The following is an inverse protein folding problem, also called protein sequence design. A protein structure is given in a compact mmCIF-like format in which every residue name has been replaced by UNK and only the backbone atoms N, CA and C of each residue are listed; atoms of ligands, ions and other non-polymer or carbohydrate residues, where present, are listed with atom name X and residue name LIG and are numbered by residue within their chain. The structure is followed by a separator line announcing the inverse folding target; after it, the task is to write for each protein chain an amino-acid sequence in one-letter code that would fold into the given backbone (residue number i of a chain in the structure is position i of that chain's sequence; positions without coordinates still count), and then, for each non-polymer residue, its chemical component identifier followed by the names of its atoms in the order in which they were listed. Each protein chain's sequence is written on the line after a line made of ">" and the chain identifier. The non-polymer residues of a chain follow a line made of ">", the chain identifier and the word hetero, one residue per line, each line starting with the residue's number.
data_IF_407728013979
#
_entry.id   IF_407728013979
#
_cell.length_a   1.000
_cell.length_b   1.000
_cell.length_c   1.000
_cell.angle_alpha   90.00
_cell.angle_beta   90.00
_cell.angle_gamma   90.00
#
_symmetry.space_group_name_H-M   'P 1'
#
loop_
_entity.id
_entity.type
_entity.pdbx_description
1 polymer ?
#
# COMPACT_ATOMS: atom_id res chain seq x y z
N UNK A 1 -15.92 13.84 -21.42
CA UNK A 1 -16.39 12.76 -21.63
C UNK A 1 -16.77 12.27 -20.60
N UNK A 2 -17.94 12.10 -20.71
CA UNK A 2 -18.45 10.94 -19.17
C UNK A 2 -17.65 9.69 -19.25
N UNK A 3 -17.26 8.90 -17.58
CA UNK A 3 -16.51 7.56 -17.26
C UNK A 3 -17.17 6.40 -18.76
N UNK A 4 -18.20 6.56 -19.16
CA UNK A 4 -18.59 5.55 -20.32
C UNK A 4 -18.36 5.60 -21.10
N UNK A 5 -17.98 6.70 -21.70
CA UNK A 5 -17.54 7.05 -23.09
C UNK A 5 -15.65 7.04 -23.52
N UNK A 6 -15.10 6.70 -22.06
CA UNK A 6 -13.51 6.32 -22.17
C UNK A 6 -13.00 5.42 -23.31
N UNK A 7 -12.29 5.51 -23.64
CA UNK A 7 -11.35 4.78 -24.58
C UNK A 7 -11.23 3.26 -24.31
N UNK A 8 -10.58 3.32 -22.56
CA UNK A 8 -10.22 2.16 -21.87
C UNK A 8 -10.64 2.09 -20.52
N UNK A 9 -11.10 0.70 -20.17
CA UNK A 9 -11.20 0.50 -19.06
C UNK A 9 -10.31 0.70 -18.26
N UNK A 10 -9.22 0.39 -18.45
CA UNK A 10 -8.16 -0.09 -17.30
C UNK A 10 -6.60 0.22 -18.37
N UNK A 11 -5.94 1.33 -17.79
CA UNK A 11 -4.41 1.62 -18.35
C UNK A 11 -3.84 1.10 -17.23
N UNK A 12 -2.48 0.06 -17.80
CA UNK A 12 -1.62 -0.16 -16.74
C UNK A 12 -0.63 0.86 -16.45
N UNK A 13 -0.15 1.58 -16.08
CA UNK A 13 0.78 2.25 -15.86
C UNK A 13 2.33 1.60 -15.54
N UNK A 14 3.44 1.47 -15.85
CA UNK A 14 4.46 1.33 -15.51
C UNK A 14 4.68 -0.55 -15.92
N UNK A 15 4.11 -0.88 -16.95
CA UNK A 15 3.84 -2.58 -17.19
C UNK A 15 5.15 -3.22 -17.65
N UNK A 16 6.37 -2.31 -17.79
CA UNK A 16 7.71 -2.89 -18.13
C UNK A 16 8.33 -3.04 -16.60
N UNK A 17 8.14 -2.39 -15.40
CA UNK A 17 8.24 -3.26 -14.26
C UNK A 17 8.39 -4.39 -14.21
N UNK A 18 8.98 -5.16 -12.56
CA UNK A 18 8.67 -5.97 -12.35
C UNK A 18 7.56 -6.58 -11.62
N UNK A 19 6.64 -5.53 -11.20
CA UNK A 19 5.15 -5.64 -10.51
C UNK A 19 4.94 -5.62 -11.40
N UNK A 20 4.66 -4.70 -12.72
CA UNK A 20 3.79 -4.63 -13.86
C UNK A 20 3.67 -5.45 -14.82
N UNK A 21 4.90 -6.18 -14.68
CA UNK A 21 4.74 -7.29 -15.90
C UNK A 21 3.98 -8.52 -15.41
N UNK A 22 4.24 -8.93 -13.86
CA UNK A 22 2.83 -9.61 -13.22
C UNK A 22 1.74 -9.54 -12.91
N UNK A 23 1.54 -8.11 -13.55
CA UNK A 23 0.15 -7.23 -13.26
C UNK A 23 -0.60 -7.28 -14.45
N UNK A 24 0.31 -7.17 -15.52
CA UNK A 24 -0.17 -7.57 -16.85
C UNK A 24 0.02 -8.67 -17.24
N UNK A 25 0.63 -9.90 -16.87
CA UNK A 25 0.35 -11.25 -17.14
C UNK A 25 -1.26 -11.51 -16.10
N UNK A 26 -1.40 -11.37 -14.85
CA UNK A 26 -2.88 -11.65 -14.46
C UNK A 26 -3.89 -11.33 -15.40
N UNK A 27 -3.54 -9.48 -15.54
CA UNK A 27 -4.59 -9.07 -16.52
C UNK A 27 -5.18 -10.19 -17.60
N UNK A 28 -4.25 -10.23 -18.59
CA UNK A 28 -4.33 -11.29 -19.53
C UNK A 28 -4.27 -12.59 -19.44
N UNK A 29 -4.60 -13.20 -18.20
CA UNK A 29 -5.01 -14.56 -17.80
C UNK A 29 -5.81 -14.66 -17.12
N UNK A 30 -6.85 -13.39 -16.72
CA UNK A 30 -8.16 -13.40 -15.89
C UNK A 30 -9.29 -13.57 -16.33
N UNK A 31 -9.06 -13.71 -17.85
CA UNK A 31 -10.69 -13.98 -18.68
C UNK A 31 -11.10 -12.93 -18.58
N UNK A 32 -11.12 -10.91 -18.53
CA UNK A 32 -11.57 -10.03 -18.39
C UNK A 32 -11.82 -9.52 -20.05
N UNK A 33 -12.97 -9.41 -20.15
CA UNK A 33 -13.73 -8.36 -21.13
C UNK A 33 -13.11 -7.04 -21.38
N UNK A 34 -12.60 -6.47 -20.30
CA UNK A 34 -11.81 -5.19 -20.06
C UNK A 34 -10.94 -4.77 -21.36
N UNK A 35 -11.38 -3.28 -21.99
CA UNK A 35 -10.11 -3.10 -22.62
C UNK A 35 -9.59 -2.28 -22.13
N UNK A 36 -8.01 -3.05 -22.08
CA UNK A 36 -6.62 -2.94 -21.36
C UNK A 36 -5.65 -2.15 -22.26
N UNK A 37 -4.93 -1.15 -21.83
CA UNK A 37 -3.72 -0.69 -22.25
C UNK A 37 -2.42 -0.98 -21.33
N UNK A 38 -1.23 -1.07 -22.13
CA UNK A 38 -0.01 -0.93 -21.31
C UNK A 38 0.31 0.21 -21.49
N UNK A 39 0.75 1.12 -20.34
CA UNK A 39 1.39 2.52 -20.94
C UNK A 39 3.42 2.29 -19.85
N UNK A 40 3.54 3.19 -20.33
CA UNK A 40 5.07 3.63 -20.03
C UNK A 40 6.19 4.42 -20.88
N UNK A 41 7.11 4.47 -20.47
CA UNK A 41 8.18 5.61 -20.82
C UNK A 41 8.77 5.32 -22.24
N UNK A 42 9.00 3.70 -22.53
CA UNK A 42 9.48 3.00 -23.69
C UNK A 42 8.74 2.18 -24.76
N UNK A 43 8.41 2.68 -25.68
CA UNK A 43 7.76 1.43 -26.52
C UNK A 43 7.95 0.44 -27.17
N UNK A 44 9.43 0.79 -27.02
CA UNK A 44 9.69 -1.13 -27.48
C UNK A 44 9.79 -1.74 -26.37
N UNK A 45 10.22 -1.49 -24.72
CA UNK A 45 9.65 -2.13 -23.83
C UNK A 45 8.47 -2.77 -23.69
N UNK A 46 7.63 -2.02 -24.15
CA UNK A 46 6.12 -1.98 -23.97
C UNK A 46 5.53 -3.33 -24.78
N UNK A 47 6.72 -3.10 -25.95
CA UNK A 47 6.24 -3.61 -27.18
C UNK A 47 6.49 -5.73 -26.81
N UNK A 48 8.16 -5.23 -25.99
CA UNK A 48 8.19 -6.87 -24.90
C UNK A 48 7.34 -7.25 -24.50
N UNK A 49 6.76 -6.63 -23.57
CA UNK A 49 5.51 -6.89 -22.73
C UNK A 49 4.82 -7.52 -23.73
N UNK A 50 3.97 -6.71 -24.55
CA UNK A 50 2.82 -7.06 -25.35
C UNK A 50 3.54 -8.17 -25.69
N UNK A 51 4.34 -8.90 -26.30
CA UNK A 51 4.73 -10.19 -26.96
C UNK A 51 4.99 -11.22 -26.05
N UNK A 52 5.36 -10.87 -24.56
CA UNK A 52 5.70 -11.86 -23.82
C UNK A 52 4.36 -12.53 -23.07
N UNK A 53 3.15 -11.50 -23.48
CA UNK A 53 1.80 -12.12 -22.89
C UNK A 53 1.01 -12.82 -23.41
N UNK A 54 1.55 -13.18 -25.12
CA UNK A 54 1.12 -13.75 -25.98
C UNK A 54 -0.17 -13.31 -26.68
N UNK A 55 -1.12 -14.37 -27.27
CA UNK A 55 -2.52 -14.08 -27.98
C UNK A 55 -3.15 -13.19 -27.08
N UNK A 56 -3.73 -13.46 -25.64
CA UNK A 56 -4.27 -12.63 -25.09
C UNK A 56 -4.00 -11.29 -25.08
N UNK A 57 -3.25 -10.55 -25.30
CA UNK A 57 -2.89 -9.14 -25.24
C UNK A 57 -1.92 -8.80 -26.37
N UNK A 58 -2.64 -9.54 -27.44
CA UNK A 58 -1.82 -9.24 -28.72
C UNK A 58 -2.29 -7.62 -29.56
N UNK A 59 -3.87 -7.46 -29.17
CA UNK A 59 -4.37 -5.94 -29.40
C UNK A 59 -4.62 -4.95 -28.46
N UNK A 60 -3.71 -5.11 -27.32
CA UNK A 60 -3.89 -4.17 -26.14
C UNK A 60 -3.04 -2.81 -26.64
N UNK A 61 -3.17 -1.53 -27.25
CA UNK A 61 -3.03 -0.44 -26.88
C UNK A 61 -1.19 -0.37 -25.99
N UNK A 62 -0.96 0.45 -26.47
CA UNK A 62 0.80 0.88 -26.04
C UNK A 62 0.68 2.48 -26.23
N UNK A 63 0.59 2.85 -24.66
CA UNK A 63 0.64 4.40 -24.27
C UNK A 63 1.98 5.29 -24.22
N UNK A 64 2.32 5.82 -24.50
CA UNK A 64 3.52 6.54 -23.79
C UNK A 64 3.45 7.48 -23.16
N UNK A 65 3.90 7.27 -21.86
CA UNK A 65 3.37 8.17 -20.58
C UNK A 65 4.80 8.41 -19.91
N UNK A 66 5.29 9.32 -19.31
CA UNK A 66 6.48 9.87 -18.49
C UNK A 66 6.26 10.70 -17.14
N UNK A 67 6.31 10.07 -15.94
CA UNK A 67 6.01 11.18 -14.71
C UNK A 67 7.01 12.46 -14.78
N UNK A 68 7.89 12.54 -15.66
CA UNK A 68 8.70 13.63 -15.73
C UNK A 68 8.25 14.76 -16.56
N UNK A 69 7.16 14.28 -17.67
CA UNK A 69 6.30 15.05 -17.94
C UNK A 69 4.36 15.09 -18.17
N UNK A 70 4.52 16.03 -17.21
CA UNK A 70 2.86 16.34 -17.02
C UNK A 70 1.89 15.33 -17.62
N UNK A 71 2.14 16.79 -19.28
CA UNK A 71 0.66 16.42 -20.53
C UNK A 71 0.79 15.34 -20.75
N UNK A 72 2.04 14.34 -20.54
CA UNK A 72 1.72 12.85 -21.04
C UNK A 72 0.66 11.84 -20.07
N UNK A 73 1.11 12.20 -18.20
CA UNK A 73 0.01 11.93 -17.80
C UNK A 73 -1.23 12.17 -17.96
N UNK A 74 -2.00 13.62 -17.82
CA UNK A 74 -3.24 13.66 -18.40
C UNK A 74 -3.83 13.48 -19.67
N UNK A 75 -3.21 12.95 -20.49
CA UNK A 75 -3.71 12.58 -21.86
C UNK A 75 -3.78 11.32 -21.28
N UNK A 76 -3.17 10.42 -20.93
CA UNK A 76 -3.03 8.82 -20.68
C UNK A 76 -4.73 9.06 -19.86
N UNK A 77 -4.47 9.71 -18.75
CA UNK A 77 -5.69 9.30 -17.72
C UNK A 77 -6.92 9.85 -18.34
N UNK A 78 -7.01 11.16 -19.48
CA UNK A 78 -7.97 11.27 -19.89
C UNK A 78 -8.84 10.28 -20.73
N UNK A 79 -8.50 9.30 -21.08
CA UNK A 79 -8.79 8.17 -21.58
C UNK A 79 -9.16 6.93 -21.35
N UNK A 80 -8.79 7.23 -19.97
CA UNK A 80 -8.95 5.65 -18.55
C UNK A 80 -10.17 5.67 -18.06
N UNK A 81 -10.73 4.57 -17.81
CA UNK A 81 -11.31 4.57 -16.50
C UNK A 81 -10.83 4.36 -15.48
N UNK A 82 -9.89 3.64 -15.44
CA UNK A 82 -9.12 3.59 -14.07
C UNK A 82 -7.83 3.24 -14.71
N UNK A 83 -6.19 4.14 -13.72
CA UNK A 83 -5.21 4.44 -13.94
C UNK A 83 -5.05 2.73 -12.87
N UNK A 84 -4.12 1.47 -13.29
CA UNK A 84 -3.46 0.61 -12.17
C UNK A 84 -2.09 1.09 -12.40
N UNK A 85 -1.30 2.07 -10.84
CA UNK A 85 0.26 2.23 -11.34
C UNK A 85 1.10 1.58 -10.63
N UNK A 86 2.61 1.05 -10.76
CA UNK A 86 3.12 -0.05 -10.23
C UNK A 86 4.56 0.79 -10.57
N UNK A 87 4.64 2.50 -10.71
CA UNK A 87 5.54 3.25 -10.81
C UNK A 87 5.77 3.95 -9.47
N UNK A 88 7.11 3.11 -9.10
CA UNK A 88 7.65 3.85 -7.74
C UNK A 88 9.19 4.49 -8.03
N UNK A 89 9.74 5.19 -7.17
CA UNK A 89 9.16 5.60 -5.60
C UNK A 89 7.95 6.83 -5.91
N UNK A 90 6.60 6.29 -5.19
CA UNK A 90 6.05 6.78 -5.69
C UNK A 90 6.13 8.29 -4.62
N UNK A 91 6.77 8.87 -3.73
CA UNK A 91 6.71 10.31 -3.44
C UNK A 91 7.52 11.12 -4.38
N UNK A 92 8.32 10.26 -5.68
CA UNK A 92 9.25 10.77 -6.31
C UNK A 92 8.53 11.11 -7.85
N UNK A 93 7.60 10.06 -7.76
CA UNK A 93 7.03 9.84 -9.19
C UNK A 93 5.24 9.99 -9.54
N UNK A 94 5.06 9.87 -8.14
CA UNK A 94 3.41 9.75 -7.97
C UNK A 94 2.25 10.73 -8.07
N UNK A 95 3.05 11.64 -7.51
CA UNK A 95 1.84 13.04 -7.38
C UNK A 95 1.35 13.37 -8.86
N UNK A 96 2.30 13.35 -9.91
CA UNK A 96 2.18 14.03 -11.12
C UNK A 96 0.91 12.84 -11.56
N UNK A 97 0.70 12.14 -11.37
CA UNK A 97 -0.41 11.21 -11.86
C UNK A 97 -1.58 10.98 -11.22
N UNK A 98 -1.33 10.97 -9.74
CA UNK A 98 -2.78 11.30 -8.97
C UNK A 98 -3.52 13.04 -9.42
N UNK A 99 -2.73 14.01 -9.49
CA UNK A 99 -2.87 15.16 -9.78
C UNK A 99 -3.96 15.02 -11.20
N UNK A 100 -3.17 14.60 -12.16
CA UNK A 100 -4.01 14.20 -13.58
C UNK A 100 -5.12 13.18 -13.53
N UNK A 101 -5.23 12.02 -12.67
CA UNK A 101 -6.45 11.61 -12.01
C UNK A 101 -7.64 11.68 -11.82
N UNK A 102 -7.70 12.79 -10.45
CA UNK A 102 -8.24 13.49 -9.74
C UNK A 102 -8.60 14.94 -10.54
N UNK A 103 -8.39 15.70 -11.69
CA UNK A 103 -8.48 16.16 -12.71
C UNK A 103 -9.32 16.09 -13.58
N UNK A 104 -9.07 14.55 -14.29
CA UNK A 104 -10.19 14.11 -15.17
C UNK A 104 -11.24 13.13 -15.00
N UNK A 105 -11.11 12.90 -13.49
CA UNK A 105 -12.63 12.09 -12.71
C UNK A 105 -12.05 10.59 -13.07
N UNK A 106 -10.78 10.33 -13.85
CA UNK A 106 -10.38 8.48 -13.83
C UNK A 106 -9.72 8.23 -12.15
N UNK A 107 -10.49 7.45 -12.25
CA UNK A 107 -9.98 6.32 -10.76
C UNK A 107 -8.68 5.87 -10.69
N UNK A 108 -8.11 5.72 -9.82
CA UNK A 108 -6.37 5.79 -9.38
C UNK A 108 -6.14 4.51 -8.52
N UNK A 109 -5.10 3.51 -8.80
CA UNK A 109 -5.26 2.46 -7.72
C UNK A 109 -3.18 2.30 -8.10
N UNK A 110 -2.69 2.27 -6.85
CA UNK A 110 -1.37 1.47 -6.98
C UNK A 110 -0.90 1.08 -6.01
N UNK A 111 0.29 0.55 -6.01
CA UNK A 111 0.39 -0.89 -4.49
C UNK A 111 2.05 -0.21 -3.57
N UNK A 112 1.65 1.55 -3.35
CA UNK A 112 2.25 2.46 -2.77
C UNK A 112 2.40 1.74 -1.03
N UNK A 113 3.86 1.82 -0.72
CA UNK A 113 4.34 1.54 0.82
C UNK A 113 4.50 3.28 1.98
N UNK A 114 4.75 3.87 1.01
CA UNK A 114 4.86 5.53 1.60
C UNK A 114 3.87 6.05 2.08
N UNK A 115 3.97 6.53 3.36
CA UNK A 115 3.24 7.13 4.05
C UNK A 115 2.87 8.47 4.04
N UNK A 116 4.23 8.75 3.76
CA UNK A 116 4.16 10.73 2.79
C UNK A 116 3.60 11.27 1.68
N UNK A 117 4.21 10.03 0.90
CA UNK A 117 3.18 9.89 -0.34
C UNK A 117 1.46 9.95 -0.09
N UNK A 118 1.12 9.67 0.40
CA UNK A 118 -0.34 9.24 1.01
C UNK A 118 -0.66 10.38 1.08
N UNK A 119 -0.07 10.98 2.49
CA UNK A 119 -0.70 12.27 3.01
C UNK A 119 -0.25 13.32 2.36
N UNK A 120 0.44 13.73 0.73
CA UNK A 120 0.46 14.22 -0.09
C UNK A 120 -0.71 14.20 -0.72
N UNK A 121 -1.04 12.77 -1.23
CA UNK A 121 -2.01 12.57 -1.68
C UNK A 121 -3.25 13.21 -1.73
N UNK A 122 -3.64 12.55 -0.31
CA UNK A 122 -4.80 13.40 0.32
C UNK A 122 -4.94 14.90 0.23
N UNK A 123 -3.93 15.52 0.67
CA UNK A 123 -4.02 17.15 1.50
C UNK A 123 -4.24 17.71 -0.30
N UNK A 124 -3.13 17.44 -1.00
CA UNK A 124 -3.25 18.12 -2.70
C UNK A 124 -4.83 17.90 -3.48
N UNK A 125 -5.18 16.62 -3.01
CA UNK A 125 -5.98 16.21 -4.13
C UNK A 125 -7.19 15.25 -4.12
N UNK A 126 -7.44 15.45 -2.69
CA UNK A 126 -8.46 14.50 -2.10
C UNK A 126 -9.72 15.56 -2.59
N UNK A 127 -9.92 16.66 -2.47
CA UNK A 127 -11.21 17.82 -2.50
C UNK A 127 -11.29 17.40 -4.17
N UNK A 128 -10.55 18.02 -4.82
CA UNK A 128 -10.41 17.96 -6.56
C UNK A 128 -10.92 16.43 -7.04
N UNK A 129 -10.88 15.05 -6.31
CA UNK A 129 -10.84 13.79 -6.35
C UNK A 129 -12.63 13.78 -6.21
N UNK A 130 -13.13 14.31 -5.41
CA UNK A 130 -14.60 14.46 -4.87
C UNK A 130 -15.32 14.91 -5.40
N UNK A 131 -14.42 16.13 -6.10
CA UNK A 131 -15.56 16.97 -6.68
C UNK A 131 -15.39 16.63 -8.45
N UNK A 132 -14.78 15.47 -9.20
CA UNK A 132 -14.69 15.16 -10.04
C UNK A 132 -15.34 13.87 -10.09
N UNK A 133 -15.25 13.26 -9.04
CA UNK A 133 -16.09 11.82 -8.99
C UNK A 133 -14.85 10.89 -9.09
N UNK A 134 -13.76 11.04 -8.77
CA UNK A 134 -12.47 10.00 -8.97
C UNK A 134 -12.50 9.24 -7.90
N UNK A 135 -12.34 8.19 -7.84
CA UNK A 135 -12.17 7.28 -6.67
C UNK A 135 -10.19 6.80 -6.83
N UNK A 136 -9.33 7.79 -5.55
CA UNK A 136 -7.81 7.59 -5.32
C UNK A 136 -7.94 6.92 -4.45
N UNK A 137 -7.62 5.05 -4.72
CA UNK A 137 -7.36 4.36 -4.09
C UNK A 137 -6.02 3.71 -3.48
N UNK A 138 -5.34 4.01 -2.60
CA UNK A 138 -4.11 4.07 -2.36
C UNK A 138 -3.57 2.66 -1.60
N UNK A 139 -2.64 2.03 -1.64
CA UNK A 139 -2.02 0.87 -1.07
C UNK A 139 -2.76 -0.44 -1.69
N UNK A 140 -2.84 -0.77 -2.95
CA UNK A 140 -3.73 -1.62 -3.26
C UNK A 140 -2.55 -3.10 -3.33
N UNK A 141 -1.65 -3.18 -3.06
CA UNK A 141 -0.65 -4.33 -2.73
C UNK A 141 -1.11 -4.98 -2.16
N UNK A 142 -0.55 -6.08 -1.88
CA UNK A 142 -0.87 -7.75 -1.08
C UNK A 142 -0.36 -7.57 0.43
N UNK A 143 0.80 -6.57 0.72
CA UNK A 143 1.28 -5.95 1.65
C UNK A 143 0.42 -5.02 2.62
N UNK A 144 -0.63 -4.84 2.03
CA UNK A 144 -1.92 -3.89 2.93
C UNK A 144 -3.07 -4.27 2.68
N UNK A 145 -3.38 -4.80 0.96
CA UNK A 145 -4.68 -5.02 1.02
C UNK A 145 -5.50 -6.25 1.72
N UNK A 146 -5.05 -7.35 2.11
CA UNK A 146 -5.36 -8.24 3.05
C UNK A 146 -5.97 -7.51 4.44
N UNK A 147 -4.73 -6.74 4.95
CA UNK A 147 -5.14 -5.86 6.74
C UNK A 147 -6.07 -5.38 5.94
N UNK A 148 -6.71 -4.72 5.63
CA UNK A 148 -7.78 -3.59 4.88
C UNK A 148 -9.10 -4.53 5.05
N UNK A 149 -8.94 -5.02 4.12
CA UNK A 149 -10.10 -5.43 3.83
C UNK A 149 -10.74 -7.19 4.59
N UNK A 150 -9.42 -7.87 5.62
CA UNK A 150 -9.87 -8.63 6.40
C UNK A 150 -10.87 -7.90 7.71
N UNK A 151 -10.12 -6.81 7.48
CA UNK A 151 -10.53 -5.71 9.40
C UNK A 151 -12.29 -5.82 8.77
N UNK A 152 -12.26 -5.24 7.45
CA UNK A 152 -14.03 -4.19 6.91
C UNK A 152 -14.56 -5.83 6.73
N UNK A 153 -14.41 -7.12 6.57
CA UNK A 153 -15.00 -8.56 6.56
C UNK A 153 -15.41 -9.13 8.06
N UNK A 154 -14.67 -8.39 9.04
CA UNK A 154 -14.68 -8.45 10.15
C UNK A 154 -15.55 -7.85 10.97
N UNK A 155 -16.09 -6.39 10.54
CA UNK A 155 -16.85 -5.43 10.67
C UNK A 155 -18.25 -5.84 10.26
N UNK A 156 -18.12 -5.87 8.69
CA UNK A 156 -19.41 -6.86 8.53
C UNK A 156 -19.88 -7.95 8.75
N UNK A 157 -19.15 -9.18 9.24
CA UNK A 157 -19.47 -10.15 10.05
C UNK A 157 -20.41 -9.61 11.52
N UNK A 158 -19.66 -8.67 12.49
CA UNK A 158 -20.24 -8.03 13.51
C UNK A 158 -21.47 -7.40 13.53
N UNK A 159 -21.41 -6.94 12.55
CA UNK A 159 -22.97 -6.18 12.06
C UNK A 159 -24.06 -7.49 11.94
N UNK A 160 -23.82 -8.45 11.03
CA UNK A 160 -24.67 -9.38 10.81
C UNK A 160 -24.85 -10.58 12.00
N UNK A 161 -24.03 -10.37 12.94
CA UNK A 161 -24.17 -10.93 14.56
C UNK A 161 -24.32 -10.56 15.21
N UNK A 162 -24.63 -9.13 15.16
CA UNK A 162 -25.39 -8.07 15.84
C UNK A 162 -24.22 -8.11 17.56
N UNK A 163 -22.87 -8.09 17.28
CA UNK A 163 -21.90 -7.93 18.41
C UNK A 163 -21.62 -7.08 18.78
N UNK A 164 -22.12 -5.79 18.12
CA UNK A 164 -21.91 -4.34 18.09
C UNK A 164 -20.21 -3.73 17.25
N UNK A 165 -19.73 -2.69 17.78
CA UNK A 165 -18.80 -1.91 17.10
C UNK A 165 -17.63 -3.10 17.81
N UNK A 166 -16.46 -3.09 16.72
CA UNK A 166 -14.85 -3.50 17.12
C UNK A 166 -14.54 -2.70 17.82
N UNK A 167 -13.74 -3.15 18.74
CA UNK A 167 -12.52 -2.92 19.71
C UNK A 167 -11.06 -2.82 19.52
N UNK A 168 -10.65 -4.01 20.35
CA UNK A 168 -9.35 -4.00 20.10
C UNK A 168 -9.33 -5.57 19.15
N UNK A 169 -8.68 -5.06 18.28
CA UNK A 169 -8.30 -6.13 16.89
C UNK A 169 -7.24 -6.00 16.31
N UNK A 170 -6.57 -7.47 16.41
CA UNK A 170 -5.39 -8.03 15.86
C UNK A 170 -5.40 -8.57 14.86
N UNK A 171 -4.34 -8.34 13.95
CA UNK A 171 -4.16 -9.03 12.81
C UNK A 171 -2.87 -10.02 13.15
N UNK A 172 -3.02 -11.20 12.88
CA UNK A 172 -1.42 -11.91 13.22
C UNK A 172 -1.16 -13.01 11.86
N UNK A 173 -0.32 -12.33 11.28
CA UNK A 173 0.45 -13.07 10.13
C UNK A 173 1.10 -14.89 10.93
N UNK A 174 0.42 -15.51 10.43
CA UNK A 174 0.95 -17.11 10.98
C UNK A 174 2.01 -17.63 10.08
N UNK A 175 2.35 -17.37 9.10
CA UNK A 175 3.25 -17.30 7.99
C UNK A 175 4.21 -16.68 6.94
N UNK A 176 4.67 -16.30 6.86
CA UNK A 176 5.51 -15.78 5.46
C UNK A 176 6.48 -16.17 4.68
N UNK A 177 6.91 -16.32 3.32
CA UNK A 177 7.51 -16.91 2.52
C UNK A 177 8.54 -15.39 2.12
N UNK A 178 9.89 -15.77 3.05
CA UNK A 178 11.14 -14.48 2.21
C UNK A 178 11.38 -14.42 0.89
N UNK A 179 10.74 -15.04 0.27
CA UNK A 179 10.53 -15.01 -1.54
C UNK A 179 9.68 -13.69 -1.80
N UNK A 180 8.87 -13.08 -1.14
CA UNK A 180 8.15 -12.10 -1.47
C UNK A 180 8.74 -10.48 -1.91
N UNK A 181 9.83 -9.96 -1.46
CA UNK A 181 10.31 -9.09 -1.36
C UNK A 181 10.96 -8.37 -2.45
N UNK A 182 10.43 -7.74 -3.04
CA UNK A 182 11.31 -6.79 -4.26
C UNK A 182 12.24 -5.91 -4.25
N UNK A 183 12.95 -5.34 -4.95
CA UNK A 183 13.58 -4.80 -4.82
C UNK A 183 13.53 -3.36 -4.59
N UNK A 184 12.39 -3.32 -5.53
CA UNK A 184 11.02 -2.15 -4.93
C UNK A 184 10.63 -1.52 -4.03
N UNK A 185 10.44 -2.77 -3.12
CA UNK A 185 9.73 -2.38 -1.83
C UNK A 185 10.97 -2.05 -0.99
N UNK A 186 12.04 -2.42 -0.96
CA UNK A 186 13.42 -2.33 -0.28
C UNK A 186 13.25 -0.93 -0.74
N UNK A 187 13.71 -0.34 -1.82
CA UNK A 187 13.99 1.02 -1.87
C UNK A 187 12.61 2.30 -1.57
N UNK A 188 11.66 1.58 -1.53
CA UNK A 188 10.43 2.71 -0.91
C UNK A 188 10.41 2.49 0.52
N UNK A 189 10.83 1.66 1.35
CA UNK A 189 10.90 1.48 2.45
C UNK A 189 12.30 2.55 3.09
N UNK A 190 13.48 2.43 2.40
CA UNK A 190 14.77 2.77 2.85
C UNK A 190 14.68 4.05 2.71
N UNK A 191 13.17 4.81 1.31
CA UNK A 191 13.35 6.24 1.19
C UNK A 191 12.65 6.93 2.29
N UNK A 192 11.37 6.31 2.75
CA UNK A 192 10.35 6.56 3.78
C UNK A 192 11.33 6.65 4.82
N UNK A 193 11.51 5.57 5.08
CA UNK A 193 12.62 6.01 6.67
C UNK A 193 13.88 6.53 6.67
N UNK A 194 14.76 7.34 5.27
CA UNK A 194 15.22 8.44 5.41
C UNK A 194 14.45 9.67 5.59
N UNK A 195 13.36 9.52 4.61
CA UNK A 195 12.87 11.22 5.28
C UNK A 195 12.53 11.37 6.49
N UNK A 196 11.95 10.39 7.37
CA UNK A 196 11.06 10.28 8.53
C UNK A 196 12.67 10.12 9.44
N UNK A 197 13.96 10.60 9.30
CA UNK A 197 14.63 10.27 10.03
C UNK A 197 15.61 11.57 9.95
N UNK A 198 15.58 12.49 9.05
CA UNK A 198 15.93 13.94 8.51
C UNK A 198 14.77 14.86 8.46
N UNK A 199 13.96 14.50 8.78
CA UNK A 199 12.49 15.88 8.83
C UNK A 199 11.86 15.84 10.39
N UNK A 200 11.78 16.35 10.83
CA UNK A 200 11.20 16.33 12.16
C UNK A 200 9.13 16.10 11.83
N UNK A 201 8.89 16.95 11.16
CA UNK A 201 7.39 16.58 10.46
C UNK A 201 7.68 15.52 9.84
N UNK A 202 7.48 15.15 9.22
CA UNK A 202 7.67 13.84 8.66
C UNK A 202 7.87 12.95 9.46
N UNK A 203 8.64 13.24 10.84
CA UNK A 203 8.64 11.90 12.01
C UNK A 203 7.21 11.81 12.56
N UNK A 204 6.62 13.28 13.07
CA UNK A 204 5.99 13.47 13.55
C UNK A 204 4.25 12.71 12.73
N UNK A 205 4.65 12.80 11.50
CA UNK A 205 3.26 12.39 10.61
C UNK A 205 3.73 10.74 10.85
N UNK A 206 4.75 10.08 10.68
CA UNK A 206 4.77 8.65 10.60
C UNK A 206 4.59 8.29 11.71
N UNK A 207 4.54 8.93 12.99
CA UNK A 207 4.41 8.84 13.98
C UNK A 207 2.88 8.48 14.96
N UNK A 208 2.04 9.51 14.02
CA UNK A 208 0.82 10.24 14.60
C UNK A 208 -0.04 8.46 13.78
N UNK A 209 -0.66 8.02 14.53
CA UNK A 209 -1.57 6.79 14.21
C UNK A 209 -2.76 6.77 13.46
N UNK A 210 -3.61 8.12 13.47
CA UNK A 210 -4.29 9.01 12.21
C UNK A 210 -3.63 9.74 10.82
N UNK A 211 -2.77 9.44 10.67
CA UNK A 211 -1.97 10.80 9.91
C UNK A 211 -2.54 10.68 8.63
N UNK A 212 -3.72 9.64 8.03
CA UNK A 212 -4.07 9.58 6.75
C UNK A 212 -5.44 10.11 7.02
N UNK A 213 -6.15 10.36 8.18
CA UNK A 213 -7.54 10.92 8.12
C UNK A 213 -7.73 12.10 7.38
N UNK A 214 -8.67 12.90 6.85
CA UNK A 214 -9.03 14.02 6.25
C UNK A 214 -9.62 14.31 7.27
N UNK A 215 -10.72 14.50 8.11
CA UNK A 215 -10.97 15.50 9.22
C UNK A 215 -10.03 14.70 10.38
N UNK A 216 -9.00 15.28 10.92
CA UNK A 216 -8.48 15.76 12.10
C UNK A 216 -9.42 16.12 13.39
N UNK A 217 -10.36 16.51 13.46
CA UNK A 217 -11.19 17.37 14.44
C UNK A 217 -11.91 16.12 14.94
N UNK A 218 -12.42 15.07 13.94
CA UNK A 218 -13.56 13.88 14.11
C UNK A 218 -12.31 12.87 14.83
N UNK A 219 -11.30 13.19 15.03
CA UNK A 219 -10.45 11.53 14.98
C UNK A 219 -10.21 11.73 16.74
N UNK A 220 -10.68 9.79 17.03
CA UNK A 220 -11.28 9.88 18.56
C UNK A 220 -9.78 9.92 19.09
N UNK A 221 -9.82 10.25 20.84
CA UNK A 221 -8.94 10.31 21.61
C UNK A 221 -8.59 8.82 21.95
N UNK A 222 -7.90 8.29 21.86
CA UNK A 222 -7.45 6.63 22.45
C UNK A 222 -6.36 6.78 23.11
N UNK A 223 -5.31 7.41 22.58
CA UNK A 223 -3.80 7.24 23.52
C UNK A 223 -3.12 6.90 22.56
N UNK A 224 -2.25 6.23 23.13
CA UNK A 224 -0.89 5.50 22.45
C UNK A 224 -1.35 4.15 22.05
N UNK A 225 -0.91 4.11 20.72
CA UNK A 225 -1.41 2.71 19.88
C UNK A 225 0.21 2.61 18.87
N UNK A 226 0.81 1.93 19.69
CA UNK A 226 2.28 1.30 19.04
C UNK A 226 2.26 0.80 17.95
N UNK A 227 3.15 0.29 17.21
CA UNK A 227 3.13 -0.11 16.09
C UNK A 227 3.79 -1.72 16.33
N UNK A 228 5.18 -1.81 17.04
CA UNK A 228 5.63 -2.72 17.26
C UNK A 228 5.24 -3.09 19.12
N UNK A 229 4.16 -4.17 18.60
CA UNK A 229 4.08 -5.25 19.73
C UNK A 229 4.53 -6.45 20.17
N UNK A 230 4.43 -7.15 21.12
CA UNK A 230 4.98 -8.23 21.54
C UNK A 230 4.03 -9.29 22.46
N UNK A 231 3.87 -10.01 22.00
CA UNK A 231 2.24 -10.41 23.27
C UNK A 231 2.72 -11.94 22.96
N UNK A 232 2.21 -13.04 23.87
CA UNK A 232 2.14 -14.45 23.97
C UNK A 232 0.53 -14.15 23.39
N UNK A 233 0.55 -15.93 21.91
CA UNK A 233 -0.49 -15.68 21.56
C UNK A 233 -1.79 -15.89 21.79
N UNK A 234 -1.89 -17.00 23.31
CA UNK A 234 -3.21 -16.88 24.48
C UNK A 234 -3.29 -15.38 24.89
N UNK A 235 -3.14 -14.27 24.78
CA UNK A 235 -3.44 -13.28 25.12
C UNK A 235 -4.13 -12.21 23.86
N UNK A 236 -4.04 -12.88 22.68
CA UNK A 236 -4.86 -12.70 21.09
C UNK A 236 -5.56 -13.66 21.08
N UNK A 237 -5.84 -14.93 21.15
CA UNK A 237 -6.66 -15.72 20.66
C UNK A 237 -6.07 -17.52 21.70
N UNK A 238 -7.48 -18.04 21.86
CA UNK A 238 -7.20 -19.49 22.59
C UNK A 238 -6.23 -20.40 20.96
N UNK A 239 -6.53 -20.57 19.99
CA UNK A 239 -6.27 -21.22 19.34
C UNK A 239 -4.74 -20.70 18.87
N UNK A 240 -4.16 -19.33 19.04
CA UNK A 240 -2.70 -18.99 19.39
C UNK A 240 -1.53 -19.16 20.36
N UNK A 241 -2.68 -20.07 21.44
CA UNK A 241 -2.04 -20.69 22.81
C UNK A 241 -1.21 -21.42 22.17
N UNK A 242 0.08 -20.86 22.85
CA UNK A 242 1.94 -21.43 22.80
C UNK A 242 2.47 -21.10 21.65
N UNK A 243 2.22 -19.85 21.04
CA UNK A 243 2.67 -19.26 20.23
C UNK A 243 3.10 -17.85 20.78
N UNK A 244 4.12 -17.75 19.80
CA UNK A 244 4.48 -16.18 20.19
C UNK A 244 4.37 -15.32 19.01
N UNK A 245 4.13 -14.17 19.25
CA UNK A 245 3.95 -12.76 18.06
C UNK A 245 5.07 -11.68 18.99
N UNK A 246 5.56 -11.06 17.45
CA UNK A 246 6.26 -9.95 17.75
C UNK A 246 6.05 -8.66 16.13
N UNK A 247 6.85 -8.05 16.54
CA UNK A 247 6.53 -6.70 15.48
C UNK A 247 6.30 -7.32 13.92
N UNK A 248 5.56 -7.02 13.38
CA UNK A 248 5.46 -6.70 11.89
C UNK A 248 5.83 -5.63 11.04
N UNK A 249 6.75 -6.17 10.20
CA UNK A 249 7.80 -4.75 9.64
C UNK A 249 6.27 -4.08 8.88
N UNK A 250 5.44 -4.50 7.71
CA UNK A 250 4.44 -2.96 7.46
C UNK A 250 3.46 -2.81 8.54
N UNK A 251 3.45 -2.83 10.12
CA UNK A 251 2.31 -2.61 10.87
C UNK A 251 2.15 -1.45 10.69
N UNK A 252 3.82 -0.05 10.53
CA UNK A 252 3.55 1.56 10.74
C UNK A 252 2.75 1.76 9.30
N UNK A 253 2.32 1.12 8.21
CA UNK A 253 1.89 1.03 7.12
C UNK A 253 0.61 1.30 7.37
N UNK A 254 0.52 -0.01 7.52
CA UNK A 254 -1.04 -0.68 7.46
C UNK A 254 -1.91 -0.19 8.58
N UNK A 255 -1.37 -0.32 9.44
CA UNK A 255 -2.14 0.44 10.86
C UNK A 255 -2.90 2.02 10.19
N UNK A 256 -2.30 2.75 9.88
CA UNK A 256 -2.71 3.99 9.10
C UNK A 256 -3.68 3.72 7.98
N UNK A 257 -3.80 2.88 7.09
CA UNK A 257 -4.42 2.49 6.23
C UNK A 257 -6.11 1.92 7.26
N UNK A 258 -5.89 0.93 7.68
CA UNK A 258 -6.71 0.45 8.30
C UNK A 258 -8.02 1.34 9.17
N UNK A 259 -7.12 2.17 9.93
CA UNK A 259 -7.75 3.82 10.54
C UNK A 259 -8.11 4.63 9.39
N UNK A 260 -7.40 4.57 8.38
CA UNK A 260 -8.19 5.47 6.96
C UNK A 260 -9.48 4.92 6.68
N UNK A 261 -9.42 3.97 6.41
CA UNK A 261 -10.72 3.20 6.35
C UNK A 261 -12.05 3.14 6.81
N UNK A 262 -11.84 3.16 8.43
CA UNK A 262 -12.85 3.57 9.27
C UNK A 262 -13.08 4.97 9.51
N UNK A 263 -12.42 6.05 8.87
CA UNK A 263 -12.78 7.27 9.22
C UNK A 263 -13.50 7.45 7.99
N UNK A 264 -13.08 6.60 6.63
CA UNK A 264 -13.71 7.58 5.71
C UNK A 264 -15.37 6.93 5.60
N UNK A 265 -15.65 5.29 6.30
CA UNK A 265 -16.68 4.95 6.62
C UNK A 265 -17.07 5.87 8.19
N UNK A 266 -16.81 7.22 8.29
CA UNK A 266 -17.72 7.90 9.19
C UNK A 266 -17.39 6.93 10.97
N UNK A 267 -16.22 6.46 11.45
CA UNK A 267 -15.74 5.35 12.32
C UNK A 267 -17.09 4.23 12.20
N UNK A 268 -17.56 3.49 11.36
CA UNK A 268 -18.85 2.82 11.51
C UNK A 268 -17.57 1.03 12.05
N UNK A 269 -16.55 0.96 12.39
CA UNK A 269 -16.08 0.15 13.42
C UNK A 269 -16.42 -0.11 14.49
N UNK A 270 -16.32 1.58 14.77
CA UNK A 270 -16.48 1.80 16.23
C UNK A 270 -14.94 3.11 16.50
N UNK A 271 -15.82 3.78 17.19
CA UNK A 271 -15.20 4.83 17.87
C UNK A 271 -13.78 4.57 19.19
N UNK A 272 -13.93 2.97 19.31
CA UNK A 272 -12.81 2.51 20.51
C UNK A 272 -12.19 1.90 19.47
N UNK A 273 -12.26 1.72 18.41
CA UNK A 273 -11.80 0.81 17.57
C UNK A 273 -10.07 1.22 17.93
N UNK A 274 -9.49 -0.30 18.26
CA UNK A 274 -7.71 -0.04 18.08
C UNK A 274 -7.41 -1.19 16.81
N UNK A 275 -6.65 -1.28 16.55
CA UNK A 275 -6.03 -2.11 15.44
C UNK A 275 -4.33 -2.29 15.69
N UNK A 276 -3.98 -3.18 15.63
CA UNK A 276 -2.46 -3.83 15.41
C UNK A 276 -2.52 -4.78 14.58
N UNK A 277 -0.91 -5.34 14.29
CA UNK A 277 -0.36 -6.29 13.44
C UNK A 277 0.79 -6.80 13.83
N UNK A 278 0.68 -8.41 13.88
CA UNK A 278 2.01 -8.86 14.53
C UNK A 278 2.61 -10.09 13.32
N UNK A 279 3.44 -10.74 14.13
CA UNK A 279 3.87 -11.83 13.01
C UNK A 279 3.89 -13.11 14.30
N UNK A 280 3.70 -14.09 13.93
CA UNK A 280 4.10 -15.59 14.49
C UNK A 280 4.95 -16.04 14.50
N UNK A 281 5.63 -16.09 15.36
CA UNK A 281 7.18 -16.42 15.69
C UNK A 281 7.75 -18.02 15.93
N UNK A 282 6.45 -18.61 16.20
CA UNK A 282 6.62 -20.38 16.27
C UNK A 282 6.12 -20.17 17.77
N UNK A 283 6.06 -21.20 18.39
CA UNK A 283 5.61 -22.53 19.78
C UNK A 283 7.08 -22.63 20.50
N UNK A 284 8.22 -22.76 19.62
CA UNK A 284 9.75 -22.85 20.29
C UNK A 284 10.05 -22.14 21.80
N UNK A 285 10.40 -23.38 22.62
CA UNK A 285 11.09 -22.09 23.97
C UNK A 285 11.89 -20.70 23.66
N UNK A 286 12.48 -20.68 22.65
CA UNK A 286 13.06 -19.44 22.29
C UNK A 286 12.10 -18.63 21.78
N UNK A 287 10.87 -19.02 20.90
CA UNK A 287 9.89 -18.11 20.05
C UNK A 287 9.93 -16.64 21.08
N UNK A 288 10.10 -16.40 22.71
CA UNK A 288 9.52 -15.33 23.40
C UNK A 288 11.12 -14.62 23.21
N UNK A 289 11.99 -15.15 22.99
CA UNK A 289 13.80 -14.14 22.95
C UNK A 289 13.48 -13.88 21.62
N UNK A 290 12.97 -14.40 20.84
CA UNK A 290 13.62 -13.84 19.29
C UNK A 290 12.05 -13.16 18.58
N UNK A 291 10.56 -13.01 19.69
CA UNK A 291 10.09 -11.73 19.50
C UNK A 291 10.56 -10.51 20.12
N UNK A 292 11.30 -11.02 21.12
CA UNK A 292 11.86 -9.81 21.09
C UNK A 292 12.66 -9.30 20.69
N UNK A 293 14.02 -10.02 20.03
CA UNK A 293 15.40 -9.68 19.13
C UNK A 293 14.38 -8.85 17.94
N UNK A 294 13.47 -10.24 17.43
CA UNK A 294 12.82 -9.44 15.94
C UNK A 294 12.03 -7.68 16.37
N UNK A 295 11.17 -7.37 17.27
CA UNK A 295 10.42 -6.68 18.02
C UNK A 295 11.28 -5.33 17.70
N UNK A 296 12.20 -5.97 18.66
CA UNK A 296 13.86 -4.78 18.83
C UNK A 296 14.46 -4.27 17.75
N UNK A 297 14.53 -5.05 17.17
CA UNK A 297 15.47 -4.68 15.70
C UNK A 297 14.52 -3.91 14.95
N UNK A 298 13.48 -4.24 14.51
CA UNK A 298 12.35 -4.05 13.85
C UNK A 298 12.29 -2.16 14.31
N UNK A 299 11.98 -2.10 16.03
CA UNK A 299 11.63 -0.81 16.19
C UNK A 299 13.17 0.25 16.60
N UNK A 300 14.36 -0.92 16.13
CA UNK A 300 16.04 0.20 16.82
C UNK A 300 16.26 0.78 15.20
N UNK A 301 16.03 -0.42 13.89
CA UNK A 301 16.14 -0.52 12.50
C UNK A 301 15.13 1.12 12.03
N UNK A 302 14.34 1.37 12.61
CA UNK A 302 13.50 2.07 12.44
C UNK A 302 13.47 3.67 12.90
N UNK A 303 14.23 3.44 14.25
CA UNK A 303 14.68 4.57 14.54
C UNK A 303 16.25 5.21 14.18
N UNK A 304 17.31 4.42 13.91
CA UNK A 304 18.48 4.82 13.65
C UNK A 304 18.71 4.57 12.16
N UNK A 305 17.73 4.22 11.69
CA UNK A 305 17.86 3.96 10.27
C UNK A 305 19.01 4.48 9.24
N UNK A 306 19.00 5.87 9.10
CA UNK A 306 19.58 7.20 8.96
C UNK A 306 21.31 6.83 9.31
N UNK A 307 21.52 6.35 10.33
CA UNK A 307 22.92 5.84 10.74
C UNK A 307 23.58 4.43 10.33
N UNK A 308 22.91 3.86 9.47
CA UNK A 308 23.52 2.76 8.58
C UNK A 308 24.02 2.91 7.46
N UNK A 309 25.08 2.36 7.44
CA UNK A 309 26.19 3.15 6.23
C UNK A 309 25.25 2.33 5.08
N UNK A 310 25.50 2.96 4.13
CA UNK A 310 24.41 2.97 2.89
C UNK A 310 24.81 1.38 2.21
N UNK A 311 26.27 1.06 2.12
CA UNK A 311 27.12 0.15 1.54
C UNK A 311 26.51 -0.97 2.61
N UNK A 312 26.14 -1.27 3.42
CA UNK A 312 25.90 -2.27 4.55
C UNK A 312 24.23 -2.56 4.05
N UNK A 313 23.28 -1.91 3.72
CA UNK A 313 22.07 -1.46 3.08
C UNK A 313 22.23 -2.29 1.74
N UNK A 314 22.80 -1.41 0.57
CA UNK A 314 22.89 -2.31 -0.58
C UNK A 314 23.66 -3.49 -0.89
N UNK A 315 23.81 -3.88 0.51
CA UNK A 315 24.51 -5.19 0.10
C UNK A 315 23.17 -6.52 0.01
N UNK A 316 22.41 -6.28 0.93
CA UNK A 316 21.36 -7.21 1.86
C UNK A 316 20.33 -6.96 0.74
N UNK A 317 20.11 -5.47 -0.13
CA UNK A 317 18.79 -5.27 -1.05
C UNK A 317 18.75 -5.86 -1.91
N UNK A 318 17.84 -6.41 -2.78
CA UNK A 318 17.70 -6.52 -4.15
C UNK A 318 17.76 -5.64 -4.85
N UNK A 319 18.92 -5.19 -6.51
CA UNK A 319 18.51 -4.54 -6.72
C UNK A 319 17.04 -4.23 -7.57
N UNK A 320 16.72 -2.70 -7.49
CA UNK A 320 15.39 -2.40 -8.13
C UNK A 320 15.09 -2.75 -9.22
N UNK A 321 14.16 -3.70 -9.69
CA UNK A 321 13.31 -3.84 -11.10
C UNK A 321 14.24 -5.75 -10.58
N UNK A 322 14.51 -5.87 -10.03
CA UNK A 322 14.53 -7.78 -9.19
C UNK A 322 13.57 -8.26 -8.25
N UNK A 323 13.12 -9.15 -8.30
CA UNK A 323 12.09 -9.92 -7.45
C UNK A 323 12.29 -11.20 -7.65
#
# INVERSE_FOLDING_TARGET
>A
MSPAEREFDIVLYGATGFSGKLTAEHLAHSGSTARIALAGRSSERLRGVRMMLGPNAADWPLILADASQPLTLEAMAARAQVVLTTVGPYTRYGLPLVAACAKAGTDYADLTGELMFCRNSIDLYHKQAADTGARIILACGFDSIPSDLNVYQLYRRSVEDGTGELCDTDLVLRSFSQRWVSGGSVATYSEAMRTASSDPEARRLVTDPYTLTTDRGAEPELGAQPDFLRRPGRDLAPELAGFWTGGFVQAPFNTRIVRRSNALQEWAYGRRFRYSETMSLGKSMAAPILAAAVTGTIGLGNKYFDRLPRRLVERVTPKPGTG
#
